data_IF_091999026265
#
_entry.id   IF_091999026265
#
_cell.length_a   1.000
_cell.length_b   1.000
_cell.length_c   1.000
_cell.angle_alpha   90.00
_cell.angle_beta   90.00
_cell.angle_gamma   90.00
#
_symmetry.space_group_name_H-M   'P 1'
#
loop_
_entity.id
_entity.type
_entity.pdbx_description
1 polymer ?
#
# COMPACT_ATOMS: atom_id res chain seq x y z
N UNK A 1 -88.29 -19.36 59.24
CA UNK A 1 -89.34 -19.57 58.28
C UNK A 1 -88.64 -19.37 57.02
N UNK A 2 -88.35 -20.28 56.01
CA UNK A 2 -88.23 -21.97 56.04
C UNK A 2 -87.05 -22.43 55.25
N UNK A 3 -87.11 -23.75 55.80
CA UNK A 3 -86.46 -24.72 54.59
C UNK A 3 -86.84 -25.18 54.00
N UNK A 4 -86.30 -25.06 52.40
CA UNK A 4 -86.99 -25.88 51.46
C UNK A 4 -85.53 -26.53 50.65
N UNK A 5 -85.46 -27.64 51.17
CA UNK A 5 -84.13 -28.72 50.51
C UNK A 5 -84.55 -29.42 49.07
N UNK A 6 -83.51 -30.13 48.60
CA UNK A 6 -83.69 -31.50 47.60
C UNK A 6 -83.52 -31.03 46.37
N UNK A 7 -83.27 -31.40 45.08
CA UNK A 7 -81.96 -33.06 45.08
C UNK A 7 -81.67 -33.06 43.97
N UNK A 8 -80.96 -34.03 43.35
CA UNK A 8 -80.41 -34.30 42.19
C UNK A 8 -79.84 -33.84 40.88
N UNK A 9 -78.79 -34.05 40.13
CA UNK A 9 -79.04 -34.98 39.76
C UNK A 9 -77.66 -35.00 38.55
N UNK A 10 -76.50 -35.87 37.86
CA UNK A 10 -76.59 -36.40 36.58
C UNK A 10 -75.60 -35.03 35.75
N UNK A 11 -74.55 -35.31 35.65
CA UNK A 11 -73.76 -35.97 34.66
C UNK A 11 -73.73 -35.15 32.99
N UNK A 12 -72.57 -34.17 32.97
CA UNK A 12 -72.33 -34.18 31.69
C UNK A 12 -71.20 -33.55 31.11
N UNK A 13 -70.39 -34.02 30.38
CA UNK A 13 -70.04 -32.66 29.20
C UNK A 13 -68.49 -32.00 29.44
N UNK A 14 -67.41 -32.64 29.44
CA UNK A 14 -66.41 -31.94 29.34
C UNK A 14 -66.79 -30.74 28.01
N UNK A 15 -66.27 -29.75 28.40
CA UNK A 15 -66.55 -28.70 27.22
C UNK A 15 -65.36 -27.58 27.85
N UNK A 16 -64.23 -27.56 28.24
CA UNK A 16 -62.86 -26.81 27.75
C UNK A 16 -62.97 -25.82 26.57
N UNK A 17 -63.74 -24.77 26.45
CA UNK A 17 -63.70 -23.70 25.44
C UNK A 17 -62.08 -23.37 25.36
N UNK A 18 -61.42 -24.05 24.63
CA UNK A 18 -59.76 -23.57 24.17
C UNK A 18 -60.47 -21.99 23.07
N UNK A 19 -60.68 -21.12 23.73
CA UNK A 19 -60.91 -19.63 23.05
C UNK A 19 -58.81 -19.39 22.96
N UNK A 20 -58.53 -19.72 21.47
CA UNK A 20 -57.49 -19.40 20.93
C UNK A 20 -57.10 -18.15 21.01
N UNK A 21 -56.14 -17.74 21.30
CA UNK A 21 -56.04 -16.29 20.95
C UNK A 21 -55.95 -15.53 19.83
N UNK A 22 -56.15 -16.09 19.00
CA UNK A 22 -56.09 -15.27 17.68
C UNK A 22 -55.38 -14.03 17.68
N UNK A 23 -53.75 -13.54 17.57
CA UNK A 23 -53.36 -12.43 17.53
C UNK A 23 -54.03 -11.52 16.57
N UNK A 24 -54.21 -10.80 16.58
CA UNK A 24 -54.57 -9.80 14.78
C UNK A 24 -53.63 -9.65 14.24
N UNK A 25 -53.53 -10.34 13.05
CA UNK A 25 -52.70 -10.26 12.39
C UNK A 25 -52.50 -8.09 12.16
N UNK A 26 -51.34 -7.68 12.54
CA UNK A 26 -51.20 -6.12 12.72
C UNK A 26 -50.12 -6.37 11.16
N UNK A 27 -51.19 -5.36 10.18
CA UNK A 27 -50.74 -5.05 8.91
C UNK A 27 -49.64 -5.13 8.85
N UNK A 28 -48.53 -5.47 8.12
CA UNK A 28 -47.17 -4.61 8.02
C UNK A 28 -47.25 -3.10 7.64
N UNK A 29 -46.66 -2.35 8.36
CA UNK A 29 -46.87 -0.96 7.59
C UNK A 29 -46.17 -1.00 6.17
N UNK A 30 -46.99 -0.33 5.14
CA UNK A 30 -46.67 -0.36 3.68
C UNK A 30 -45.13 0.11 3.57
N UNK A 31 -44.09 -1.01 2.59
CA UNK A 31 -42.71 -0.87 2.57
C UNK A 31 -42.74 0.33 2.36
N UNK A 32 -42.42 1.15 2.67
CA UNK A 32 -41.59 3.34 1.72
C UNK A 32 -41.73 2.35 -0.01
N UNK A 33 -42.42 2.93 -0.39
CA UNK A 33 -42.52 3.09 -1.94
C UNK A 33 -41.48 3.74 -2.80
N UNK A 34 -40.68 3.27 -3.05
CA UNK A 34 -39.08 3.51 -4.18
C UNK A 34 -39.88 4.70 -4.56
N UNK A 35 -39.50 6.12 -4.95
CA UNK A 35 -39.64 6.92 -5.94
C UNK A 35 -38.62 6.62 -7.25
N UNK A 36 -39.16 7.24 -8.54
CA UNK A 36 -38.35 7.46 -9.55
C UNK A 36 -37.47 8.37 -9.22
N UNK A 37 -37.54 9.57 -8.48
CA UNK A 37 -35.87 9.89 -7.86
C UNK A 37 -35.33 8.85 -7.29
N UNK A 38 -35.63 8.50 -6.20
CA UNK A 38 -34.36 7.49 -5.37
C UNK A 38 -33.88 6.79 -6.28
N UNK A 39 -34.26 6.15 -7.43
CA UNK A 39 -33.88 5.33 -8.25
C UNK A 39 -32.65 6.08 -9.33
N UNK A 40 -32.80 7.08 -9.23
CA UNK A 40 -31.81 8.16 -10.39
C UNK A 40 -30.65 8.54 -9.67
N UNK A 41 -30.78 8.70 -8.43
CA UNK A 41 -29.88 8.92 -7.08
C UNK A 41 -29.10 7.66 -6.85
N UNK A 42 -29.90 6.66 -7.16
CA UNK A 42 -28.95 5.33 -6.86
C UNK A 42 -28.63 4.84 -8.04
N UNK A 43 -28.36 5.58 -9.23
CA UNK A 43 -27.80 5.40 -10.57
C UNK A 43 -26.99 6.25 -10.63
N UNK A 44 -26.60 7.59 -9.73
CA UNK A 44 -26.00 8.63 -9.91
C UNK A 44 -24.72 7.72 -8.66
N UNK A 45 -25.07 7.42 -7.51
CA UNK A 45 -24.05 6.65 -7.02
C UNK A 45 -23.69 5.57 -7.24
N UNK A 46 -24.22 4.73 -8.21
CA UNK A 46 -23.40 3.47 -8.26
C UNK A 46 -22.70 3.74 -9.49
N UNK A 47 -23.01 4.88 -10.66
CA UNK A 47 -21.68 5.40 -11.55
C UNK A 47 -20.23 5.69 -10.98
N UNK A 48 -20.22 6.46 -9.78
CA UNK A 48 -19.16 7.08 -9.32
C UNK A 48 -18.59 5.65 -8.60
N UNK A 49 -19.43 4.91 -7.41
CA UNK A 49 -18.66 3.62 -7.07
C UNK A 49 -17.93 2.35 -8.04
N UNK A 50 -18.49 2.20 -9.23
CA UNK A 50 -18.42 1.74 -9.87
C UNK A 50 -17.26 1.76 -10.82
N UNK A 51 -16.53 3.08 -10.91
CA UNK A 51 -15.57 3.54 -11.33
C UNK A 51 -14.35 3.37 -10.34
N UNK A 52 -14.87 3.35 -9.36
CA UNK A 52 -13.18 3.04 -8.13
C UNK A 52 -13.63 1.88 -7.80
N UNK A 53 -15.04 1.02 -7.81
CA UNK A 53 -14.64 -0.53 -8.02
C UNK A 53 -13.28 -1.40 -8.36
N UNK A 54 -13.16 -0.89 -9.84
CA UNK A 54 -12.79 -1.82 -10.72
C UNK A 54 -11.19 -1.26 -9.60
N UNK A 55 -10.84 -0.50 -9.65
CA UNK A 55 -9.43 0.30 -8.88
C UNK A 55 -9.35 -0.38 -7.30
N UNK A 56 -10.39 -0.67 -6.34
CA UNK A 56 -10.07 -1.21 -5.26
C UNK A 56 -10.50 -3.11 -5.39
N UNK A 57 -10.88 -3.80 -6.62
CA UNK A 57 -10.26 -4.70 -6.81
C UNK A 57 -9.20 -4.95 -7.22
N UNK A 58 -8.63 -4.34 -8.07
CA UNK A 58 -7.23 -4.57 -8.33
C UNK A 58 -6.33 -4.58 -7.18
N UNK A 59 -6.41 -3.46 -6.52
CA UNK A 59 -5.80 -3.18 -5.32
C UNK A 59 -5.58 -4.24 -4.22
N UNK A 60 -6.85 -5.13 -3.91
CA UNK A 60 -7.66 -5.60 -2.85
C UNK A 60 -6.77 -7.10 -3.72
N UNK A 61 -6.19 -7.29 -4.70
CA UNK A 61 -6.12 -8.93 -5.72
C UNK A 61 -4.68 -9.04 -5.57
N UNK A 62 -3.75 -7.28 -5.06
CA UNK A 62 -2.45 -7.35 -5.11
C UNK A 62 -2.05 -8.08 -3.78
N UNK A 63 -0.96 -9.15 -3.95
CA UNK A 63 -0.19 -10.36 -2.72
C UNK A 63 0.71 -8.81 -1.99
N UNK A 64 1.38 -7.92 -3.12
CA UNK A 64 2.23 -7.17 -1.83
C UNK A 64 2.43 -5.48 -3.00
N UNK A 65 1.64 -4.44 -1.88
CA UNK A 65 0.94 -3.19 -1.91
C UNK A 65 2.29 -2.53 -1.64
N UNK A 66 3.08 -1.73 -2.39
CA UNK A 66 4.42 -1.08 -2.08
C UNK A 66 3.79 0.57 -1.85
N UNK A 67 4.56 1.07 -0.58
CA UNK A 67 4.61 2.70 -1.14
C UNK A 67 5.21 3.37 -2.29
N UNK A 68 5.81 2.98 -3.14
CA UNK A 68 6.46 3.04 -4.41
C UNK A 68 5.53 3.44 -5.44
N UNK A 69 4.22 2.63 -5.36
CA UNK A 69 2.90 2.71 -6.32
C UNK A 69 1.70 3.72 -5.72
N UNK A 70 2.17 4.14 -4.46
CA UNK A 70 1.09 4.95 -4.36
C UNK A 70 0.96 6.18 -4.84
N UNK A 71 2.25 6.91 -5.31
CA UNK A 71 1.95 8.20 -6.20
C UNK A 71 1.55 7.79 -7.85
N UNK A 72 1.76 6.82 -8.62
CA UNK A 72 0.73 5.90 -9.39
C UNK A 72 -0.73 5.97 -9.53
N UNK A 73 -0.58 4.81 -8.12
CA UNK A 73 -2.04 5.11 -7.74
C UNK A 73 -3.02 6.49 -7.94
N UNK A 74 -2.52 7.52 -6.74
CA UNK A 74 -2.92 8.65 -7.08
C UNK A 74 -3.12 9.65 -8.02
N UNK A 75 -2.22 9.08 -8.12
CA UNK A 75 -2.36 10.09 -10.21
C UNK A 75 -3.71 9.05 -11.08
N UNK A 76 -3.68 8.00 -11.05
CA UNK A 76 -4.96 7.10 -11.88
C UNK A 76 -6.10 7.38 -11.37
N UNK A 77 -6.23 7.41 -10.11
CA UNK A 77 -7.65 7.83 -9.50
C UNK A 77 -8.26 9.20 -9.39
N UNK A 78 -7.38 10.22 -9.52
CA UNK A 78 -7.38 11.55 -9.69
C UNK A 78 -7.91 11.48 -11.22
N UNK A 79 -7.74 11.08 -12.25
CA UNK A 79 -7.75 10.71 -13.40
C UNK A 79 -9.48 10.19 -14.00
N UNK A 80 -9.28 8.91 -12.78
CA UNK A 80 -10.72 8.32 -13.38
C UNK A 80 -12.32 9.16 -12.41
N UNK A 81 -11.54 9.94 -11.57
CA UNK A 81 -12.69 11.00 -10.64
C UNK A 81 -12.80 12.45 -11.03
N UNK A 82 -11.95 12.61 -12.43
CA UNK A 82 -11.95 13.92 -13.01
C UNK A 82 -13.55 14.49 -13.48
N UNK A 83 -13.85 15.98 -13.10
CA UNK A 83 -15.00 16.38 -13.25
C UNK A 83 -15.26 16.66 -15.18
N UNK A 84 -16.21 15.49 -15.79
CA UNK A 84 -16.62 15.53 -17.06
C UNK A 84 -17.83 16.17 -16.59
N UNK A 85 -17.76 17.14 -17.90
CA UNK A 85 -18.79 18.54 -18.15
C UNK A 85 -20.39 18.15 -18.01
N UNK A 86 -20.83 16.59 -18.33
CA UNK A 86 -21.81 15.93 -17.92
C UNK A 86 -22.59 15.07 -17.03
N UNK A 87 -21.79 15.52 -16.15
CA UNK A 87 -22.28 14.94 -14.33
C UNK A 87 -22.98 15.73 -13.65
N UNK A 88 -23.97 15.02 -12.97
CA UNK A 88 -25.36 15.12 -12.14
C UNK A 88 -24.18 16.14 -11.37
N UNK A 89 -25.40 17.26 -10.44
CA UNK A 89 -24.25 16.97 -9.30
C UNK A 89 -24.30 17.09 -8.03
N UNK A 90 -24.97 15.90 -7.78
CA UNK A 90 -24.36 14.76 -7.07
C UNK A 90 -23.12 14.08 -7.17
N UNK A 91 -22.98 13.38 -8.27
CA UNK A 91 -21.85 12.38 -8.53
C UNK A 91 -20.86 13.68 -8.88
N UNK A 92 -20.61 14.70 -9.17
CA UNK A 92 -19.58 15.63 -9.06
C UNK A 92 -19.49 16.18 -7.35
N UNK A 93 -20.01 15.97 -6.72
CA UNK A 93 -20.22 16.24 -5.34
C UNK A 93 -19.41 15.08 -4.49
N UNK A 94 -19.98 13.89 -5.20
CA UNK A 94 -19.62 12.58 -4.36
C UNK A 94 -17.76 12.06 -5.04
N UNK A 95 -17.74 12.54 -6.45
CA UNK A 95 -16.23 12.22 -7.08
C UNK A 95 -15.21 13.55 -6.12
N UNK A 96 -15.59 14.57 -5.75
CA UNK A 96 -14.72 15.41 -5.08
C UNK A 96 -14.67 14.80 -3.85
N UNK A 97 -15.84 14.58 -2.83
CA UNK A 97 -15.71 14.06 -2.12
C UNK A 97 -14.80 12.89 -1.13
N UNK A 98 -14.59 12.07 -2.48
CA UNK A 98 -13.63 11.32 -2.27
C UNK A 98 -12.47 11.39 -2.36
N UNK A 99 -11.99 12.74 -3.59
CA UNK A 99 -10.69 13.22 -3.48
C UNK A 99 -10.12 13.92 -2.70
N UNK A 100 -11.06 14.66 -2.12
CA UNK A 100 -10.69 14.88 -0.66
C UNK A 100 -10.50 14.22 0.53
N UNK A 101 -10.87 13.08 0.47
CA UNK A 101 -11.07 12.10 1.23
C UNK A 101 -8.96 11.21 1.24
N UNK A 102 -9.22 11.16 -0.31
CA UNK A 102 -7.41 11.00 -0.10
C UNK A 102 -6.40 12.07 -0.01
N UNK A 103 -6.35 13.05 -0.80
CA UNK A 103 -5.71 14.39 -0.10
C UNK A 103 -5.66 14.61 1.33
N UNK A 104 -6.60 14.26 1.97
CA UNK A 104 -6.56 14.27 3.42
C UNK A 104 -5.43 13.08 3.80
N UNK A 105 -5.72 11.83 3.27
CA UNK A 105 -4.80 10.97 3.77
C UNK A 105 -3.30 11.10 3.11
N UNK A 106 -3.33 10.77 2.26
CA UNK A 106 -1.52 11.22 1.72
C UNK A 106 -0.77 12.67 1.25
N UNK A 107 -1.82 13.96 1.79
CA UNK A 107 -1.62 15.09 1.82
C UNK A 107 -0.67 15.79 2.54
N UNK A 108 0.11 14.93 3.44
CA UNK A 108 0.81 15.59 4.44
C UNK A 108 2.56 15.69 3.88
N UNK A 109 2.71 16.13 4.24
CA UNK A 109 4.29 16.61 3.44
C UNK A 109 5.30 15.89 3.76
N UNK A 110 5.52 14.96 4.70
CA UNK A 110 5.81 13.97 5.11
C UNK A 110 6.12 12.99 4.43
N UNK A 111 4.86 12.34 4.56
CA UNK A 111 4.07 11.52 3.73
C UNK A 111 4.12 11.64 2.46
N UNK A 112 3.68 13.01 1.64
CA UNK A 112 4.61 12.91 0.34
C UNK A 112 5.71 12.80 -0.18
N UNK A 113 7.09 13.28 0.74
CA UNK A 113 8.14 13.46 0.29
C UNK A 113 8.75 11.69 0.46
N UNK A 114 8.38 11.01 1.49
CA UNK A 114 8.38 9.95 1.55
C UNK A 114 7.95 8.59 0.50
N UNK A 115 6.70 8.95 -0.12
CA UNK A 115 6.05 8.25 -1.45
C UNK A 115 6.93 8.81 -2.53
N UNK A 116 6.90 10.05 -2.66
CA UNK A 116 8.09 10.45 -3.46
C UNK A 116 9.37 9.89 -3.63
N UNK A 117 10.11 9.57 -2.68
CA UNK A 117 11.29 8.70 -2.73
C UNK A 117 11.27 7.67 -2.80
N UNK A 118 10.18 6.53 -2.19
CA UNK A 118 10.04 5.20 -2.43
C UNK A 118 9.63 4.87 -4.04
N UNK A 119 8.96 6.11 -4.69
CA UNK A 119 8.17 6.07 -6.46
C UNK A 119 9.86 6.15 -6.96
N UNK A 120 10.43 6.88 -6.96
CA UNK A 120 11.98 7.33 -7.53
C UNK A 120 12.86 6.18 -8.14
N UNK A 121 13.00 5.81 -6.58
CA UNK A 121 14.26 4.27 -6.00
C UNK A 121 13.19 2.84 -6.94
N UNK A 122 12.01 2.83 -6.91
CA UNK A 122 11.56 1.98 -7.70
C UNK A 122 11.82 1.60 -9.15
N UNK A 123 12.68 0.82 -9.64
CA UNK A 123 12.90 0.55 -10.80
C UNK A 123 11.61 -0.01 -11.59
N UNK A 124 10.46 0.52 -11.62
CA UNK A 124 9.35 0.21 -12.00
C UNK A 124 8.74 1.74 -12.56
N UNK A 125 9.10 2.70 -11.67
CA UNK A 125 8.26 4.03 -11.64
C UNK A 125 9.22 4.98 -12.28
N UNK A 126 10.82 5.29 -11.72
CA UNK A 126 11.76 5.83 -12.15
C UNK A 126 11.34 7.46 -11.91
N UNK A 127 10.14 8.29 -11.13
CA UNK A 127 9.68 9.15 -11.16
C UNK A 127 8.93 9.79 -12.48
N UNK A 128 7.95 8.39 -13.55
CA UNK A 128 7.86 8.28 -14.23
C UNK A 128 5.73 9.95 -13.93
N UNK A 129 6.07 9.35 -12.93
CA UNK A 129 4.45 10.08 -11.98
C UNK A 129 4.46 11.32 -11.23
N UNK A 130 5.75 11.54 -11.37
CA UNK A 130 6.45 13.34 -10.56
C UNK A 130 6.86 13.96 -11.79
N UNK A 131 5.94 15.60 -11.24
CA UNK A 131 6.40 16.43 -12.08
C UNK A 131 7.79 17.01 -12.14
N UNK A 132 8.28 18.13 -13.19
CA UNK A 132 9.64 17.82 -13.35
C UNK A 132 10.37 18.97 -12.12
N UNK A 133 9.65 19.93 -11.49
CA UNK A 133 10.32 19.90 -10.29
C UNK A 133 10.11 19.17 -8.85
N UNK A 134 9.04 18.49 -8.63
CA UNK A 134 9.28 17.84 -7.57
C UNK A 134 10.28 16.22 -8.06
N UNK A 135 10.59 16.21 -9.14
CA UNK A 135 11.55 15.38 -9.62
C UNK A 135 12.87 15.58 -9.13
N UNK A 136 13.24 16.52 -9.32
CA UNK A 136 14.72 17.74 -8.82
C UNK A 136 14.37 17.60 -7.62
N UNK A 137 13.58 17.86 -6.91
CA UNK A 137 13.75 18.17 -5.69
C UNK A 137 14.42 16.86 -4.74
N UNK A 138 13.63 15.82 -5.24
CA UNK A 138 13.55 14.62 -4.31
C UNK A 138 14.52 13.95 -4.92
N UNK A 139 15.14 14.31 -6.19
CA UNK A 139 16.67 13.74 -6.77
C UNK A 139 17.72 14.40 -5.88
N UNK A 140 17.54 15.57 -5.77
CA UNK A 140 19.07 16.03 -4.48
C UNK A 140 18.78 15.62 -3.24
N UNK A 141 17.45 15.77 -2.59
CA UNK A 141 17.29 15.16 -1.23
C UNK A 141 17.92 14.04 -1.34
N UNK A 142 17.62 12.66 -2.26
CA UNK A 142 18.22 11.21 -2.23
C UNK A 142 19.91 11.52 -2.33
N UNK A 143 19.94 12.19 -3.36
CA UNK A 143 21.46 12.37 -3.50
C UNK A 143 22.15 13.11 -2.38
N UNK A 144 21.90 14.23 -1.53
CA UNK A 144 22.29 14.69 0.02
C UNK A 144 22.58 13.81 0.84
N UNK A 145 21.38 12.50 1.07
CA UNK A 145 21.07 11.31 2.04
C UNK A 145 22.17 10.27 1.74
N UNK A 146 22.50 10.12 0.79
CA UNK A 146 23.41 9.29 0.16
C UNK A 146 24.81 9.57 0.67
N UNK A 147 25.35 10.78 0.18
CA UNK A 147 26.43 11.18 0.73
C UNK A 147 26.37 11.58 1.75
N UNK A 148 25.84 11.82 2.66
CA UNK A 148 25.89 12.16 4.36
C UNK A 148 25.92 10.66 4.72
N UNK A 149 25.07 9.65 4.50
CA UNK A 149 25.81 8.21 4.65
C UNK A 149 26.92 7.74 4.16
N UNK A 150 27.47 8.28 3.10
CA UNK A 150 29.05 7.80 2.74
C UNK A 150 30.07 8.42 4.13
N UNK A 151 29.91 9.48 4.12
CA UNK A 151 30.71 10.59 5.13
C UNK A 151 30.97 9.68 6.78
N UNK A 152 29.40 9.22 7.03
CA UNK A 152 29.31 8.68 8.53
C UNK A 152 30.07 7.29 8.14
N UNK A 153 29.79 6.74 7.48
CA UNK A 153 30.62 5.39 7.10
C UNK A 153 32.04 5.26 7.11
N UNK A 154 32.91 6.30 7.11
CA UNK A 154 34.00 6.40 6.82
C UNK A 154 34.80 5.71 8.24
N UNK A 155 35.91 4.99 7.94
CA UNK A 155 36.35 4.27 9.84
C UNK A 155 37.17 5.61 10.24
N UNK A 156 36.56 6.12 11.56
CA UNK A 156 37.48 6.94 12.21
C UNK A 156 39.03 6.33 12.69
N UNK A 157 40.20 7.09 12.05
CA UNK A 157 41.04 6.79 12.45
C UNK A 157 41.82 6.44 13.25
N UNK A 158 41.56 4.69 14.04
CA UNK A 158 41.34 4.30 15.58
C UNK A 158 43.13 3.84 14.92
N UNK A 159 44.22 4.71 15.40
CA UNK A 159 45.46 4.23 15.71
C UNK A 159 45.60 2.86 16.09
N UNK A 160 46.68 2.25 15.59
CA UNK A 160 46.79 1.09 15.86
C UNK A 160 47.85 1.24 16.97
N UNK A 161 48.16 -0.94 17.22
CA UNK A 161 49.04 -0.70 17.45
C UNK A 161 50.03 -1.79 17.07
N UNK A 162 51.03 -1.32 16.06
CA UNK A 162 52.35 -2.40 15.16
C UNK A 162 52.63 -3.35 16.20
N UNK A 163 52.04 -4.78 15.82
CA UNK A 163 53.06 -5.64 16.44
C UNK A 163 53.74 -6.58 14.71
N UNK A 164 55.07 -6.24 14.92
CA UNK A 164 56.10 -6.79 13.59
C UNK A 164 56.22 -8.18 14.38
N UNK A 165 56.09 -9.42 13.70
CA UNK A 165 57.38 -10.36 13.55
C UNK A 165 56.76 -11.37 14.31
N UNK A 166 56.78 -13.03 14.25
CA UNK A 166 57.99 -13.87 13.89
C UNK A 166 57.51 -14.79 13.10
N UNK A 167 58.56 -15.15 12.56
CA UNK A 167 58.70 -16.01 11.65
C UNK A 167 58.67 -17.80 12.00
N UNK A 168 58.01 -19.12 11.36
CA UNK A 168 58.31 -19.93 11.94
C UNK A 168 58.21 -21.06 10.46
N UNK A 169 59.08 -21.33 9.81
CA UNK A 169 58.91 -22.80 8.46
C UNK A 169 58.62 -23.86 9.03
N UNK A 170 57.66 -24.88 8.82
CA UNK A 170 57.36 -25.86 7.61
C UNK A 170 58.79 -27.40 8.27
N UNK A 171 58.16 -28.21 7.53
CA UNK A 171 57.34 -29.02 6.65
C UNK A 171 56.64 -29.88 7.54
N UNK A 172 55.50 -30.86 7.11
CA UNK A 172 55.62 -32.65 7.13
C UNK A 172 54.00 -33.37 6.06
N UNK A 173 54.07 -33.76 5.17
CA UNK A 173 53.58 -34.24 4.04
C UNK A 173 52.21 -34.87 4.34
N UNK A 174 51.76 -34.81 3.49
CA UNK A 174 50.48 -35.96 2.59
C UNK A 174 49.39 -35.87 2.64
N UNK A 175 48.76 -36.09 1.85
CA UNK A 175 47.19 -36.16 1.60
C UNK A 175 45.65 -35.31 1.31
N UNK A 176 46.00 -35.13 0.11
CA UNK A 176 44.50 -34.66 -0.97
C UNK A 176 43.14 -34.37 -0.35
N UNK A 177 42.50 -33.34 -0.43
CA UNK A 177 40.81 -33.44 -0.94
C UNK A 177 40.67 -31.85 -0.87
N UNK A 178 39.72 -31.94 -2.23
CA UNK A 178 38.58 -30.65 -2.54
C UNK A 178 38.71 -29.53 -2.96
N UNK A 179 38.50 -29.26 -4.00
CA UNK A 179 38.77 -27.53 -4.24
C UNK A 179 37.85 -26.60 -3.56
N UNK A 180 38.13 -26.32 -2.72
CA UNK A 180 37.36 -25.14 -2.33
C UNK A 180 36.75 -23.91 -2.84
N UNK A 181 35.50 -24.56 -3.18
CA UNK A 181 34.64 -23.55 -3.87
C UNK A 181 34.82 -22.15 -3.27
N UNK A 182 34.94 -21.27 -3.91
CA UNK A 182 35.22 -19.72 -3.97
C UNK A 182 33.69 -19.15 -3.23
N UNK A 183 33.85 -19.32 -1.81
CA UNK A 183 32.36 -18.51 -1.32
C UNK A 183 32.55 -16.95 -1.79
N UNK A 184 31.25 -16.79 -2.68
CA UNK A 184 31.11 -15.55 -3.33
C UNK A 184 30.61 -14.76 -2.58
N UNK A 185 31.67 -13.69 -1.63
CA UNK A 185 30.81 -12.93 -1.03
C UNK A 185 30.28 -11.92 -1.61
N UNK A 186 28.87 -11.12 -1.64
CA UNK A 186 28.59 -10.15 -1.98
C UNK A 186 29.58 -8.91 -1.93
N UNK A 187 30.69 -9.20 -1.26
CA UNK A 187 31.82 -8.17 -1.39
C UNK A 187 32.45 -8.27 -2.15
N UNK A 188 32.74 -9.58 -3.30
CA UNK A 188 33.43 -9.86 -4.35
C UNK A 188 32.98 -9.41 -5.65
N UNK A 189 31.29 -9.29 -5.57
CA UNK A 189 30.36 -8.97 -6.46
C UNK A 189 30.98 -6.76 -6.39
N UNK A 190 30.77 -6.72 -5.56
CA UNK A 190 30.56 -5.70 -5.65
C UNK A 190 32.16 -4.80 -6.06
N UNK A 191 33.36 -5.20 -5.35
CA UNK A 191 34.85 -5.14 -5.69
C UNK A 191 34.87 -5.32 -7.34
N UNK A 192 34.00 -6.26 -7.84
CA UNK A 192 34.57 -5.88 -8.93
C UNK A 192 34.54 -5.46 -10.24
N UNK A 193 33.11 -4.28 -9.74
CA UNK A 193 32.42 -3.15 -9.99
C UNK A 193 33.39 -1.89 -9.81
N UNK A 194 34.15 -1.94 -8.69
CA UNK A 194 34.94 -1.09 -7.97
C UNK A 194 35.93 -0.92 -8.97
N UNK A 195 36.58 -2.01 -9.10
CA UNK A 195 37.84 -2.27 -9.88
C UNK A 195 37.93 -2.03 -11.38
N UNK A 196 37.09 -1.79 -11.68
CA UNK A 196 37.07 -1.13 -13.15
C UNK A 196 36.65 0.43 -13.32
N UNK A 197 36.09 1.20 -12.23
CA UNK A 197 35.98 2.39 -12.00
C UNK A 197 37.68 3.21 -11.66
N UNK A 198 38.31 2.79 -11.45
CA UNK A 198 39.93 3.24 -11.15
C UNK A 198 40.51 4.60 -11.52
N UNK A 199 39.86 5.00 -12.94
CA UNK A 199 40.51 5.18 -13.75
C UNK A 199 40.06 7.01 -13.48
N UNK A 200 39.20 7.40 -12.63
CA UNK A 200 38.63 8.84 -12.17
C UNK A 200 39.08 9.09 -11.03
N UNK A 201 39.15 10.06 -10.49
CA UNK A 201 39.22 10.56 -9.26
C UNK A 201 38.00 11.59 -9.23
N UNK A 202 37.08 11.01 -9.24
CA UNK A 202 35.78 11.92 -9.10
C UNK A 202 35.54 12.17 -7.81
N UNK A 203 34.72 13.69 -7.17
CA UNK A 203 34.28 13.04 -5.72
C UNK A 203 33.00 12.43 -5.61
N UNK A 204 32.96 11.76 -4.39
CA UNK A 204 31.67 11.29 -3.96
C UNK A 204 30.61 11.67 -4.22
N UNK A 205 30.20 13.00 -4.49
CA UNK A 205 29.10 13.65 -4.64
C UNK A 205 28.58 13.66 -6.34
N UNK A 206 30.10 13.54 -7.13
CA UNK A 206 29.84 13.94 -8.65
C UNK A 206 29.51 12.11 -8.87
N UNK A 207 30.33 10.98 -8.00
CA UNK A 207 29.69 9.46 -8.11
C UNK A 207 28.43 9.36 -7.87
N UNK A 208 27.76 9.87 -7.16
CA UNK A 208 26.06 9.64 -7.06
C UNK A 208 25.50 10.25 -7.91
N UNK A 209 26.03 12.00 -8.57
CA UNK A 209 25.09 11.94 -9.72
C UNK A 209 25.33 11.42 -10.18
N UNK A 210 26.24 10.91 -11.02
CA UNK A 210 26.38 10.18 -12.07
C UNK A 210 25.94 8.84 -12.19
N UNK A 211 25.78 8.30 -10.81
CA UNK A 211 24.89 6.76 -10.85
C UNK A 211 23.41 7.17 -10.94
N UNK A 212 23.00 8.19 -10.19
CA UNK A 212 21.18 8.46 -10.29
C UNK A 212 21.16 8.75 -11.54
N UNK A 213 21.60 9.78 -12.63
CA UNK A 213 21.32 10.44 -13.81
C UNK A 213 21.72 8.74 -14.88
N UNK A 214 22.66 8.19 -14.59
CA UNK A 214 22.76 6.58 -15.04
C UNK A 214 21.09 5.82 -15.14
N UNK A 215 20.74 5.74 -13.64
CA UNK A 215 19.61 5.00 -13.17
C UNK A 215 18.14 5.62 -13.65
N UNK A 216 18.25 6.90 -13.94
CA UNK A 216 17.16 7.56 -14.32
C UNK A 216 16.59 7.25 -16.06
N UNK A 217 18.12 6.90 -16.33
CA UNK A 217 18.29 6.96 -17.87
C UNK A 217 18.08 5.44 -18.50
N UNK A 218 18.19 4.87 -17.89
CA UNK A 218 17.49 2.93 -17.85
C UNK A 218 15.94 2.53 -17.58
N UNK A 219 15.83 1.51 -18.83
CA UNK A 219 14.44 1.52 -18.97
C UNK A 219 13.52 1.18 -17.65
N UNK A 220 12.65 1.65 -17.86
CA UNK A 220 11.49 0.61 -16.37
C UNK A 220 11.24 -0.18 -16.88
N UNK A 221 11.51 -1.28 -15.33
CA UNK A 221 10.88 -2.91 -15.65
C UNK A 221 9.62 -2.98 -15.73
N UNK A 222 8.58 -3.45 -16.65
CA UNK A 222 7.51 -3.70 -16.32
C UNK A 222 7.05 -5.24 -15.44
N UNK A 223 6.85 -4.72 -14.36
CA UNK A 223 6.96 -6.28 -13.27
C UNK A 223 5.67 -7.13 -14.42
N UNK A 224 5.77 -8.07 -14.90
CA UNK A 224 4.36 -8.92 -15.16
C UNK A 224 4.24 -9.41 -14.01
#
# INVERSE_FOLDING_TARGET
>A
MGLKTANGGENAGAGASHQTCVCPRQKSPPLPQLTWHDISVLESVNNVLKSVADFTDILSGENYVTVSSLLPMLAHLEGVLEESGDNSKLTADLKRVILEQMEGRYGDDTIQRMIRKATLLDPRYRGDHMKPPELHSTKSEIMEEIVRDIDLSLPKPTQGPSHAGEDGEEPDAGVTTVPKKKKWSLDSLLAKRAATAAAATLTDEQKVESEMTIYLQEMAINGE
#
